data_IF_363751296211
#
_entry.id   IF_363751296211
#
_cell.length_a   1.000
_cell.length_b   1.000
_cell.length_c   1.000
_cell.angle_alpha   90.00
_cell.angle_beta   90.00
_cell.angle_gamma   90.00
#
_symmetry.space_group_name_H-M   'P 1'
#
loop_
_entity.id
_entity.type
_entity.pdbx_description
1 polymer ?
#
# COMPACT_ATOMS: atom_id res chain seq x y z
N UNK A 1 -11.42 17.16 -3.25
CA UNK A 1 -11.22 15.82 -2.81
C UNK A 1 -10.40 15.27 -2.32
N UNK A 2 -10.26 14.48 -1.20
CA UNK A 2 -9.33 13.97 0.15
C UNK A 2 -9.23 13.09 -1.09
N UNK A 3 -7.66 12.73 -0.96
CA UNK A 3 -7.03 11.37 -1.05
C UNK A 3 -6.92 10.44 0.23
N UNK A 4 -6.66 8.95 -0.46
CA UNK A 4 -6.16 7.95 0.86
C UNK A 4 -4.88 8.09 1.95
N UNK A 5 -4.28 9.23 1.54
CA UNK A 5 -3.24 9.35 2.02
C UNK A 5 -3.56 10.51 3.09
N UNK A 6 -4.53 11.28 2.64
CA UNK A 6 -5.11 12.50 3.17
C UNK A 6 -5.83 12.00 4.32
N UNK A 7 -6.75 11.03 4.10
CA UNK A 7 -8.04 10.97 5.40
C UNK A 7 -6.51 9.99 6.17
N UNK A 8 -5.82 8.75 5.19
CA UNK A 8 -4.82 8.33 7.05
C UNK A 8 -4.39 9.52 7.68
N UNK A 9 -3.92 10.72 7.19
CA UNK A 9 -3.33 11.75 7.75
C UNK A 9 -4.11 12.13 8.83
N UNK A 10 -5.09 12.26 8.20
CA UNK A 10 -6.02 13.22 9.44
C UNK A 10 -6.54 12.24 10.56
N UNK A 11 -6.94 11.25 10.56
CA UNK A 11 -6.83 10.03 11.71
C UNK A 11 -5.88 9.78 12.32
N UNK A 12 -4.59 9.86 11.33
CA UNK A 12 -3.31 10.08 12.78
C UNK A 12 -3.28 11.00 13.71
N UNK A 13 -3.41 12.52 13.27
CA UNK A 13 -3.82 13.25 13.77
C UNK A 13 -4.62 13.32 14.93
N UNK A 14 -6.05 12.91 14.52
CA UNK A 14 -7.04 12.81 15.49
C UNK A 14 -6.68 11.93 16.68
N UNK A 15 -6.05 10.68 16.01
CA UNK A 15 -5.73 9.98 17.50
C UNK A 15 -4.67 9.91 18.13
N UNK A 16 -3.61 11.43 17.58
CA UNK A 16 -2.25 11.19 18.66
C UNK A 16 -1.31 10.42 18.10
N UNK A 17 -1.76 9.65 16.91
CA UNK A 17 -0.03 8.77 16.34
C UNK A 17 1.16 9.59 15.52
N UNK A 18 1.97 9.94 16.17
CA UNK A 18 3.11 10.01 15.31
C UNK A 18 3.44 10.03 13.98
N UNK A 19 3.17 10.78 13.47
CA UNK A 19 3.92 11.33 11.99
C UNK A 19 4.85 12.47 11.55
N UNK A 20 5.92 11.93 11.66
CA UNK A 20 6.65 13.06 11.27
C UNK A 20 6.92 13.51 9.96
N UNK A 21 7.35 14.59 10.25
CA UNK A 21 7.23 15.30 8.60
C UNK A 21 8.47 15.25 7.89
N UNK A 22 9.38 14.65 8.15
CA UNK A 22 10.29 14.28 7.57
C UNK A 22 10.92 12.79 7.81
N UNK A 23 11.69 11.86 7.02
CA UNK A 23 11.79 10.36 7.39
C UNK A 23 12.85 10.53 8.92
N UNK A 24 12.02 9.25 9.80
CA UNK A 24 13.03 9.34 11.08
C UNK A 24 12.93 7.81 11.41
N UNK A 25 13.97 7.50 12.23
CA UNK A 25 14.21 6.32 12.66
C UNK A 25 12.82 6.34 14.01
N UNK A 26 11.94 5.89 14.01
CA UNK A 26 10.90 5.64 15.39
C UNK A 26 10.75 4.46 16.19
N UNK A 27 11.44 3.83 16.23
CA UNK A 27 11.61 2.54 17.09
C UNK A 27 10.89 1.89 18.14
N UNK A 28 9.94 2.86 18.84
CA UNK A 28 9.01 2.78 19.70
C UNK A 28 7.64 2.15 19.70
N UNK A 29 7.21 2.19 18.85
CA UNK A 29 5.44 2.02 17.83
C UNK A 29 6.50 0.68 16.91
N UNK A 30 7.16 0.55 16.19
CA UNK A 30 7.65 -0.66 15.65
C UNK A 30 6.80 -1.97 15.71
N UNK A 31 7.02 -2.38 16.83
CA UNK A 31 6.11 -3.81 17.36
C UNK A 31 4.99 -3.57 17.26
N UNK A 32 3.95 -2.18 18.20
CA UNK A 32 2.95 -1.84 17.50
C UNK A 32 2.24 -2.27 16.18
N UNK A 33 2.92 -1.73 15.38
CA UNK A 33 2.75 -1.58 14.04
C UNK A 33 2.72 -3.43 13.39
N UNK A 34 4.17 -3.60 13.51
CA UNK A 34 4.46 -5.13 13.55
C UNK A 34 3.12 -6.35 13.83
N UNK A 35 2.43 -5.77 15.04
CA UNK A 35 1.51 -7.02 15.74
C UNK A 35 0.49 -6.30 14.66
N UNK A 36 -0.41 -5.19 14.66
CA UNK A 36 -0.90 -5.13 13.52
C UNK A 36 -1.18 -5.02 12.52
N UNK A 37 -0.14 -5.16 11.56
CA UNK A 37 -0.15 -5.45 9.88
C UNK A 37 -0.05 -6.74 9.80
N UNK A 38 0.32 -7.75 11.24
CA UNK A 38 0.27 -9.04 11.23
C UNK A 38 -1.37 -9.90 11.55
N UNK A 39 -2.12 -8.94 12.38
CA UNK A 39 -3.42 -8.81 12.40
C UNK A 39 -4.43 -8.80 11.18
N UNK A 40 -4.52 -7.41 10.79
CA UNK A 40 -4.88 -7.32 9.86
C UNK A 40 -4.52 -8.31 8.24
N UNK A 41 -3.74 -8.68 8.07
CA UNK A 41 -3.09 -9.42 6.84
C UNK A 41 -3.38 -11.12 7.18
N UNK A 42 -3.82 -11.41 8.59
CA UNK A 42 -4.75 -12.98 8.88
C UNK A 42 -6.05 -13.03 8.45
N UNK A 43 -6.59 -11.54 9.03
CA UNK A 43 -7.82 -11.29 8.72
C UNK A 43 -8.06 -10.97 7.07
N UNK A 44 -7.36 -10.19 6.45
CA UNK A 44 -7.49 -10.58 4.94
C UNK A 44 -7.75 -11.81 4.23
N UNK A 45 -6.48 -12.45 4.38
CA UNK A 45 -6.00 -13.69 4.06
C UNK A 45 -7.53 -14.25 4.55
N UNK A 46 -8.34 -14.43 5.85
CA UNK A 46 -9.56 -15.43 5.74
C UNK A 46 -10.39 -15.04 5.04
N UNK A 47 -10.59 -13.38 4.80
CA UNK A 47 -11.52 -12.69 4.26
C UNK A 47 -11.70 -13.46 2.52
N UNK A 48 -10.25 -13.39 1.78
CA UNK A 48 -9.53 -13.98 0.66
C UNK A 48 -10.08 -15.04 0.27
N UNK A 49 -9.73 -16.46 1.29
CA UNK A 49 -10.29 -17.84 1.86
C UNK A 49 -12.19 -17.66 1.48
N UNK A 50 -12.39 -16.92 2.55
CA UNK A 50 -14.04 -17.18 1.98
C UNK A 50 -14.61 -16.40 0.46
N UNK A 51 -14.38 -15.63 0.25
CA UNK A 51 -14.39 -14.64 -1.05
C UNK A 51 -14.44 -16.13 -2.44
N UNK A 52 -13.07 -16.70 -2.30
CA UNK A 52 -13.05 -17.85 -3.08
C UNK A 52 -14.29 -18.95 -3.23
N UNK A 53 -14.49 -19.12 -2.34
CA UNK A 53 -15.96 -20.23 -2.31
C UNK A 53 -16.96 -19.74 -3.28
N UNK A 54 -17.43 -20.93 -4.25
CA UNK A 54 -18.57 -20.75 -5.30
C UNK A 54 -19.87 -20.95 -4.96
N UNK A 55 -19.83 -21.05 -3.62
CA UNK A 55 -21.30 -21.58 -2.78
C UNK A 55 -21.85 -20.39 -2.07
N UNK A 56 -22.78 -20.33 -2.01
CA UNK A 56 -23.66 -19.28 -1.12
C UNK A 56 -25.01 -18.62 -2.34
N UNK A 57 -26.06 -17.88 -1.37
CA UNK A 57 -26.89 -17.55 -2.40
C UNK A 57 -26.21 -15.61 -2.62
N UNK A 58 -27.09 -14.89 -3.34
CA UNK A 58 -26.89 -13.45 -3.77
C UNK A 58 -26.44 -12.87 -2.30
N UNK A 59 -26.96 -12.96 -1.15
CA UNK A 59 -26.99 -12.42 0.13
C UNK A 59 -25.52 -12.40 0.45
N UNK A 60 -25.07 -14.04 0.65
CA UNK A 60 -24.03 -14.69 1.08
C UNK A 60 -22.58 -14.16 0.31
N UNK A 61 -23.12 -14.02 -0.92
CA UNK A 61 -21.87 -13.63 -1.97
C UNK A 61 -21.11 -11.95 -2.04
N UNK A 62 -22.61 -11.46 -2.08
CA UNK A 62 -22.47 -10.16 -1.63
C UNK A 62 -21.56 -9.52 -0.20
N UNK A 63 -22.39 -10.25 0.83
CA UNK A 63 -21.44 -10.44 1.82
C UNK A 63 -19.57 -10.39 1.83
N UNK A 64 -19.41 -11.62 1.14
CA UNK A 64 -18.20 -11.99 1.47
C UNK A 64 -17.18 -10.86 0.02
N UNK A 65 -17.90 -10.48 -0.45
CA UNK A 65 -17.20 -9.11 -1.41
C UNK A 65 -16.91 -7.96 -0.69
N UNK A 66 -17.98 -7.81 0.69
CA UNK A 66 -17.99 -6.53 1.49
C UNK A 66 -16.34 -6.85 2.27
N UNK A 67 -16.45 -7.78 2.84
CA UNK A 67 -15.66 -8.63 4.03
C UNK A 67 -14.10 -8.36 3.25
N UNK A 68 -14.30 -8.78 1.96
CA UNK A 68 -12.56 -8.87 1.32
C UNK A 68 -12.49 -7.47 1.24
N UNK A 69 -12.99 -6.32 0.63
CA UNK A 69 -12.87 -5.08 0.45
C UNK A 69 -12.57 -4.37 2.01
N UNK A 70 -13.14 -4.49 3.19
CA UNK A 70 -13.07 -3.80 3.96
C UNK A 70 -11.80 -3.89 4.83
N UNK A 71 -11.06 -5.47 4.66
CA UNK A 71 -10.30 -6.03 5.17
C UNK A 71 -8.73 -5.58 4.29
N UNK A 72 -8.99 -5.36 3.24
CA UNK A 72 -8.27 -4.81 2.08
C UNK A 72 -7.77 -3.40 2.25
N UNK A 73 -9.03 -2.62 2.98
CA UNK A 73 -8.61 -1.49 3.17
C UNK A 73 -7.96 -1.02 4.63
N UNK A 74 -8.01 -2.20 5.31
CA UNK A 74 -7.87 -2.27 7.00
C UNK A 74 -6.06 -2.30 6.55
N UNK A 75 -5.79 -3.35 6.16
CA UNK A 75 -4.67 -3.57 5.75
C UNK A 75 -3.79 -2.65 5.05
N UNK A 76 -4.23 -1.73 4.26
CA UNK A 76 -3.40 -0.61 3.72
C UNK A 76 -3.52 0.65 4.55
N UNK A 77 -4.81 0.94 5.47
CA UNK A 77 -4.64 1.77 6.50
C UNK A 77 -3.51 1.12 7.43
N UNK A 78 -3.34 0.05 8.17
CA UNK A 78 -1.79 0.17 9.00
C UNK A 78 -1.00 0.30 8.04
N UNK A 79 -0.78 -0.66 7.28
CA UNK A 79 0.75 -0.37 6.36
C UNK A 79 0.81 1.12 5.97
N UNK A 80 -0.19 2.13 5.83
CA UNK A 80 0.23 3.04 5.53
C UNK A 80 0.40 4.35 6.66
N UNK A 81 -0.02 3.46 7.58
CA UNK A 81 0.06 4.58 9.23
C UNK A 81 1.66 3.63 9.76
N UNK A 82 1.82 2.63 9.64
CA UNK A 82 3.57 2.15 9.80
C UNK A 82 4.48 2.78 9.20
N UNK A 83 3.66 3.47 7.88
CA UNK A 83 5.17 4.66 6.87
C UNK A 83 5.11 5.45 6.90
N UNK A 84 4.30 6.12 7.25
CA UNK A 84 3.87 7.47 7.87
C UNK A 84 4.25 7.66 9.16
N UNK A 85 4.06 6.77 10.31
CA UNK A 85 5.12 7.24 11.41
C UNK A 85 6.28 7.16 11.38
N UNK A 86 6.80 6.49 10.65
CA UNK A 86 8.44 7.15 10.46
C UNK A 86 8.67 8.28 9.53
N UNK A 87 7.05 8.93 9.06
CA UNK A 87 7.50 9.94 8.56
C UNK A 87 8.35 10.19 7.08
N UNK A 88 8.31 8.50 6.44
CA UNK A 88 8.46 8.33 5.27
C UNK A 88 7.28 9.04 3.90
N UNK A 89 7.88 9.68 2.63
CA UNK A 89 7.22 10.11 1.87
C UNK A 89 6.56 8.95 0.89
N UNK A 90 5.78 8.80 1.62
CA UNK A 90 4.54 7.38 0.88
C UNK A 90 4.01 7.95 -0.55
N UNK A 91 3.30 9.45 -0.66
CA UNK A 91 2.97 9.57 -2.05
C UNK A 91 4.05 9.77 -3.15
N UNK A 92 4.96 10.58 -2.54
CA UNK A 92 6.38 10.44 -3.39
C UNK A 92 6.83 9.52 -3.86
N UNK A 93 6.93 7.70 -3.06
CA UNK A 93 7.35 6.63 -3.91
C UNK A 93 6.27 5.80 -4.18
N UNK A 94 4.77 6.35 -3.93
CA UNK A 94 3.73 5.72 -4.48
C UNK A 94 4.19 6.45 -5.99
N UNK A 95 4.27 7.51 -6.06
CA UNK A 95 4.41 8.42 -7.82
C UNK A 95 5.61 8.10 -8.27
N UNK A 96 7.13 8.12 -7.83
CA UNK A 96 7.91 7.32 -8.47
C UNK A 96 7.83 5.65 -8.85
N UNK A 97 7.15 5.13 -8.18
CA UNK A 97 7.12 3.57 -8.40
C UNK A 97 5.86 3.35 -9.39
N UNK A 98 4.97 4.45 -9.53
CA UNK A 98 3.99 4.23 -10.76
C UNK A 98 4.80 4.61 -11.68
N UNK A 99 5.22 5.68 -11.65
CA UNK A 99 6.25 6.34 -13.28
C UNK A 99 7.18 5.25 -13.43
N UNK A 100 8.05 4.62 -12.79
CA UNK A 100 8.65 3.26 -13.04
C UNK A 100 7.79 2.21 -13.36
N UNK A 101 6.80 1.86 -12.73
CA UNK A 101 5.84 0.75 -13.73
C UNK A 101 4.97 1.57 -15.12
N UNK A 102 5.10 2.58 -15.37
CA UNK A 102 4.45 3.10 -17.14
C UNK A 102 5.56 2.67 -17.77
N UNK A 103 7.11 3.45 -17.46
CA UNK A 103 7.98 3.43 -18.30
C UNK A 103 8.11 1.53 -18.79
N UNK A 104 7.51 1.08 -18.60
CA UNK A 104 7.62 -0.99 -18.72
C UNK A 104 6.78 -0.89 -20.56
N UNK A 105 5.39 0.13 -20.33
CA UNK A 105 4.82 0.41 -21.58
C UNK A 105 6.28 0.64 -22.44
N UNK A 106 6.00 0.40 -23.62
CA UNK A 106 7.20 1.15 -24.98
C UNK A 106 6.60 0.97 -26.12
N UNK A 107 6.34 1.93 -26.91
CA UNK A 107 4.99 2.57 -28.28
C UNK A 107 3.78 1.86 -27.78
N UNK A 108 3.03 1.83 -26.75
CA UNK A 108 1.95 1.29 -26.25
C UNK A 108 1.74 0.31 -26.07
N UNK A 109 2.88 -0.74 -26.02
CA UNK A 109 2.82 -2.57 -25.88
C UNK A 109 3.46 -2.67 -24.37
N UNK A 110 3.29 -3.86 -23.69
CA UNK A 110 3.70 -4.75 -22.52
C UNK A 110 3.75 -5.33 -22.95
N UNK A 111 4.96 -6.01 -22.36
CA UNK A 111 5.57 -7.51 -22.87
C UNK A 111 4.78 -8.27 -21.71
N UNK A 112 3.79 -9.52 -21.06
CA UNK A 112 3.82 -10.54 -20.53
C UNK A 112 4.03 -11.56 -20.30
N UNK A 113 4.69 -12.82 -19.09
CA UNK A 113 5.00 -14.03 -18.97
C UNK A 113 3.72 -14.47 -19.14
N UNK A 114 3.45 -15.68 -19.60
CA UNK A 114 2.65 -16.89 -19.34
C UNK A 114 1.54 -16.73 -18.06
N UNK A 115 2.18 -16.11 -17.18
CA UNK A 115 1.42 -16.02 -15.52
C UNK A 115 0.67 -14.32 -15.77
N UNK A 116 1.18 -13.99 -16.24
CA UNK A 116 0.42 -12.51 -16.98
C UNK A 116 1.15 -11.12 -16.39
N UNK A 117 2.27 -11.91 -15.56
CA UNK A 117 3.18 -11.07 -14.90
C UNK A 117 3.81 -9.95 -16.13
N UNK A 118 3.59 -8.53 -16.08
CA UNK A 118 4.00 -7.63 -16.78
C UNK A 118 6.23 -7.94 -16.66
N UNK A 119 6.38 -7.55 -17.82
CA UNK A 119 8.09 -8.14 -17.67
C UNK A 119 8.67 -6.41 -18.08
N UNK A 120 10.07 -6.15 -17.44
CA UNK A 120 10.29 -5.31 -18.24
C UNK A 120 11.13 -4.87 -19.34
N UNK A 121 10.61 -3.62 -20.35
CA UNK A 121 11.60 -3.73 -21.46
C UNK A 121 13.17 -3.66 -21.55
N UNK A 122 14.07 -3.65 -22.34
CA UNK A 122 15.18 -3.70 -22.58
C UNK A 122 15.56 -1.96 -22.24
N UNK A 123 16.87 -1.54 -21.65
CA UNK A 123 17.08 -0.12 -21.45
C UNK A 123 15.95 0.40 -20.17
N UNK A 124 15.12 -0.46 -19.18
CA UNK A 124 13.87 0.00 -18.22
C UNK A 124 14.94 0.58 -17.02
N UNK A 125 14.39 1.60 -16.90
CA UNK A 125 14.98 2.03 -15.31
C UNK A 125 14.48 2.33 -14.47
N UNK A 126 14.79 1.45 -12.98
CA UNK A 126 13.86 1.24 -11.86
C UNK A 126 13.79 2.59 -11.47
N UNK A 127 12.93 2.60 -10.57
CA UNK A 127 12.42 3.76 -9.54
C UNK A 127 13.82 4.06 -8.72
N UNK A 128 14.12 5.50 -8.76
CA UNK A 128 14.77 5.84 -8.15
C UNK A 128 14.22 6.19 -6.58
N UNK A 129 13.98 5.23 -5.50
CA UNK A 129 13.69 5.05 -4.44
C UNK A 129 14.59 6.30 -3.27
N UNK A 130 15.82 5.47 -3.54
CA UNK A 130 16.75 6.49 -2.65
C UNK A 130 16.39 8.16 -2.97
N UNK A 131 16.94 8.42 -4.34
CA UNK A 131 16.60 9.89 -4.45
C UNK A 131 15.25 10.79 -4.00
N UNK A 132 14.20 9.87 -3.65
CA UNK A 132 12.89 10.15 -2.81
C UNK A 132 13.03 10.14 -1.66
N UNK A 133 14.00 9.30 -1.18
CA UNK A 133 14.34 9.30 0.67
C UNK A 133 15.26 10.75 0.68
N UNK A 134 16.34 10.96 0.06
CA UNK A 134 17.12 11.83 -0.17
C UNK A 134 16.50 13.27 0.33
N UNK A 135 15.25 13.82 -1.09
CA UNK A 135 14.79 14.74 -1.04
C UNK A 135 14.17 15.35 -0.16
N UNK A 136 13.48 13.89 0.78
CA UNK A 136 12.63 14.20 2.14
C UNK A 136 13.49 14.23 3.29
N UNK A 137 14.90 14.23 3.31
CA UNK A 137 15.61 14.69 4.34
C UNK A 137 16.31 15.61 4.62
N UNK A 138 15.92 16.38 3.27
CA UNK A 138 16.59 18.07 3.01
C UNK A 138 15.28 19.27 2.73
N UNK A 139 13.74 18.35 2.93
CA UNK A 139 13.05 19.18 2.51
C UNK A 139 12.86 19.81 4.14
#
# INVERSE_FOLDING_TARGET
MENFFALRRQFMQQFDIPSPAQPQWQPQQLAMWETMLGEELAEFQQALADYKRQDGDEAERARRMAELLAEGVDVLNVLSGLLMSQGLPLEEMTREIHAANMRKCVDGKIVRREDGKVLKPAGWRPADKEGVIRRALES
#
